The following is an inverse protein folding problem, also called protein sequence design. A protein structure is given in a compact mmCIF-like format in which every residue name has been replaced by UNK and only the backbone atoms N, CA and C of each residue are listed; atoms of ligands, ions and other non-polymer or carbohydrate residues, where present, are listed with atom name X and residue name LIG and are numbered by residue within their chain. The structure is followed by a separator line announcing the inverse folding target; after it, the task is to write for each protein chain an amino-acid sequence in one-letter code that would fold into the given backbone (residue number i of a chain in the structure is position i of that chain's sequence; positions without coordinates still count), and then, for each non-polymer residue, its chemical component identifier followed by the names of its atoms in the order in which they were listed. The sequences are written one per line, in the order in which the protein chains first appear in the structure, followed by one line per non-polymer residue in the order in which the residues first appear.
data_IF_975610053286
#
_entry.id   IF_975610053286
#
_cell.length_a   1.000
_cell.length_b   1.000
_cell.length_c   1.000
_cell.angle_alpha   90.00
_cell.angle_beta   90.00
_cell.angle_gamma   90.00
#
_symmetry.space_group_name_H-M   'P 1'
#
loop_
_entity.id
_entity.type
_entity.pdbx_description
1 polymer ?
#
# COMPACT_ATOMS: atom_id res chain seq x y z
N UNK A 1 2.79 -5.63 -52.23
CA UNK A 1 2.96 -4.64 -50.96
C UNK A 1 2.49 -5.01 -49.85
N UNK A 2 3.65 -4.99 -49.13
CA UNK A 2 3.85 -6.01 -47.92
C UNK A 2 3.20 -5.16 -46.68
N UNK A 3 1.99 -4.54 -45.98
CA UNK A 3 1.34 -4.04 -45.13
C UNK A 3 3.01 -4.63 -44.04
N UNK A 4 3.52 -3.21 -43.59
CA UNK A 4 3.89 -3.28 -42.34
C UNK A 4 3.17 -2.64 -41.29
N UNK A 5 2.77 -4.14 -40.50
CA UNK A 5 1.48 -3.37 -39.46
C UNK A 5 2.74 -2.80 -38.55
N UNK A 6 3.01 -1.85 -38.32
CA UNK A 6 4.15 -0.98 -37.31
C UNK A 6 3.49 -1.35 -36.14
N UNK A 7 3.41 -3.05 -35.45
CA UNK A 7 3.03 -3.11 -33.63
C UNK A 7 3.84 -2.18 -32.94
N UNK A 8 3.69 -0.98 -32.46
CA UNK A 8 4.51 -0.34 -31.97
C UNK A 8 4.20 -0.77 -30.39
N UNK A 9 5.47 -1.50 -29.93
CA UNK A 9 5.77 -1.81 -28.64
C UNK A 9 6.05 -0.85 -27.72
N UNK A 10 5.37 -0.14 -26.95
CA UNK A 10 5.51 0.64 -26.28
C UNK A 10 6.78 -0.47 -25.18
N UNK A 11 8.20 0.24 -24.97
CA UNK A 11 9.32 -0.40 -24.23
C UNK A 11 9.29 0.37 -22.88
N UNK A 12 8.84 1.47 -22.65
CA UNK A 12 8.58 2.53 -21.40
C UNK A 12 7.83 2.66 -20.69
N UNK A 13 7.51 2.19 -19.60
CA UNK A 13 6.70 1.94 -18.65
C UNK A 13 6.93 2.63 -17.02
N UNK A 14 6.81 3.60 -16.88
CA UNK A 14 7.21 4.00 -15.82
C UNK A 14 6.82 3.93 -14.18
N UNK A 15 5.71 3.31 -14.57
CA UNK A 15 4.83 2.77 -13.35
C UNK A 15 4.61 1.67 -13.80
N UNK A 16 5.02 0.50 -14.40
CA UNK A 16 4.65 -0.79 -14.97
C UNK A 16 3.99 -1.10 -15.74
N UNK A 17 3.73 -2.33 -16.80
CA UNK A 17 3.38 -2.25 -17.73
C UNK A 17 1.68 -2.83 -16.87
N UNK A 18 0.30 -1.74 -17.59
CA UNK A 18 -0.48 -1.62 -17.08
C UNK A 18 -1.48 -3.04 -17.01
N UNK A 19 -1.85 -3.76 -15.63
CA UNK A 19 -2.53 -5.01 -15.39
C UNK A 19 -3.84 -4.97 -16.03
N UNK A 20 -4.14 -6.32 -16.57
CA UNK A 20 -6.00 -6.78 -16.83
C UNK A 20 -7.06 -5.99 -16.09
N UNK A 21 -7.61 -5.34 -16.38
CA UNK A 21 -8.98 -5.03 -15.77
C UNK A 21 -9.56 -6.22 -14.97
N UNK A 22 -9.78 -7.11 -15.65
CA UNK A 22 -10.38 -7.83 -15.03
C UNK A 22 -9.83 -8.53 -13.34
N UNK A 23 -8.45 -8.44 -13.01
CA UNK A 23 -8.02 -8.62 -12.49
C UNK A 23 -8.30 -7.90 -10.85
N UNK A 24 -8.16 -6.32 -11.24
CA UNK A 24 -8.84 -5.52 -10.50
C UNK A 24 -10.23 -5.81 -10.04
N UNK A 25 -11.45 -5.84 -10.93
CA UNK A 25 -12.54 -6.24 -9.92
C UNK A 25 -12.87 -7.53 -9.49
N UNK A 26 -11.63 -8.36 -9.05
CA UNK A 26 -11.80 -9.80 -8.58
C UNK A 26 -11.38 -9.04 -7.68
N UNK A 27 -10.36 -8.40 -6.88
CA UNK A 27 -9.63 -7.68 -5.80
C UNK A 27 -10.54 -6.72 -4.92
N UNK A 28 -11.33 -5.99 -5.60
CA UNK A 28 -12.34 -5.21 -5.38
C UNK A 28 -13.91 -6.13 -4.73
N UNK A 29 -14.02 -6.91 -5.19
CA UNK A 29 -14.79 -8.30 -4.86
C UNK A 29 -14.35 -8.53 -3.37
N UNK A 30 -13.39 -9.25 -3.49
CA UNK A 30 -12.72 -9.79 -2.22
C UNK A 30 -12.25 -8.97 -0.95
N UNK A 31 -12.16 -7.49 -1.58
CA UNK A 31 -11.76 -6.79 -0.41
C UNK A 31 -13.14 -5.90 0.01
N UNK A 32 -13.99 -6.17 -0.78
CA UNK A 32 -15.72 -5.47 -0.50
C UNK A 32 -16.29 -6.41 0.58
N UNK A 33 -16.28 -8.31 0.70
CA UNK A 33 -16.18 -8.86 1.32
C UNK A 33 -15.88 -8.85 3.21
N UNK A 34 -14.59 -8.04 3.05
CA UNK A 34 -13.83 -7.83 4.46
C UNK A 34 -14.20 -6.75 4.67
N UNK A 35 -14.51 -5.85 3.95
CA UNK A 35 -15.64 -4.58 4.61
C UNK A 35 -16.79 -5.06 5.08
N UNK A 36 -17.70 -5.57 4.22
CA UNK A 36 -18.78 -5.90 5.08
C UNK A 36 -19.10 -6.95 6.11
N UNK A 37 -17.57 -7.79 6.44
CA UNK A 37 -17.40 -8.85 7.57
C UNK A 37 -17.44 -7.72 8.85
N UNK A 38 -16.95 -6.42 8.28
CA UNK A 38 -16.56 -5.74 9.50
C UNK A 38 -17.50 -4.10 9.61
N UNK A 39 -18.94 -4.41 9.40
CA UNK A 39 -19.75 -3.17 8.82
C UNK A 39 -19.57 -2.42 8.57
N UNK A 40 -18.91 -2.24 7.23
CA UNK A 40 -18.53 -1.71 6.60
C UNK A 40 -17.17 -0.36 6.76
N UNK A 41 -16.80 -0.76 8.28
CA UNK A 41 -15.36 -0.08 8.74
C UNK A 41 -14.38 -0.72 9.79
N UNK A 42 -13.86 -0.64 8.62
CA UNK A 42 -12.26 -1.26 8.93
C UNK A 42 -11.10 -0.54 9.46
N UNK A 43 -10.64 -0.99 10.80
CA UNK A 43 -9.59 0.04 11.68
C UNK A 43 -8.30 -0.97 10.89
N UNK A 44 -6.99 0.24 11.55
CA UNK A 44 -5.76 0.01 11.42
C UNK A 44 -5.35 -1.84 11.96
N UNK A 45 -6.31 -2.30 12.68
CA UNK A 45 -6.60 -3.75 13.30
C UNK A 45 -6.42 -4.65 12.50
N UNK A 46 -7.63 -4.60 11.56
CA UNK A 46 -8.32 -5.40 10.63
C UNK A 46 -7.63 -4.50 9.35
N UNK A 47 -6.41 -4.37 9.01
CA UNK A 47 -5.73 -3.79 7.53
C UNK A 47 -5.46 -4.88 7.14
N UNK A 48 -4.87 -5.87 7.94
CA UNK A 48 -3.84 -6.91 7.46
C UNK A 48 -4.34 -7.75 6.62
N UNK A 49 -5.78 -7.84 6.41
CA UNK A 49 -6.95 -8.70 6.02
C UNK A 49 -7.01 -7.70 4.41
N UNK A 50 -7.20 -6.99 5.04
CA UNK A 50 -7.45 -6.15 3.52
C UNK A 50 -6.27 -5.88 2.61
N UNK A 51 -4.97 -6.15 3.21
CA UNK A 51 -3.94 -5.74 2.55
C UNK A 51 -3.89 -7.58 1.94
N UNK A 52 -4.25 -8.36 2.44
CA UNK A 52 -4.27 -9.68 1.71
C UNK A 52 -5.44 -10.20 0.73
N UNK A 53 -6.37 -9.15 1.25
CA UNK A 53 -7.79 -9.36 0.04
C UNK A 53 -7.18 -8.62 -1.28
N UNK A 54 -6.32 -7.37 -0.79
CA UNK A 54 -5.99 -6.50 -2.12
C UNK A 54 -4.59 -7.09 -3.06
N UNK A 55 -4.06 -8.36 -2.48
CA UNK A 55 -2.45 -8.86 -2.44
C UNK A 55 -1.44 -7.77 -2.26
N UNK A 56 -1.95 -6.78 -1.85
CA UNK A 56 -0.51 -6.18 -1.27
C UNK A 56 0.46 -6.14 -0.38
N UNK A 57 1.43 -6.45 0.15
CA UNK A 57 2.16 -7.04 1.15
C UNK A 57 1.75 -6.47 2.78
N UNK A 58 1.74 -7.56 3.63
CA UNK A 58 0.49 -7.52 4.84
C UNK A 58 1.42 -6.19 5.51
N UNK A 59 2.88 -6.69 5.42
CA UNK A 59 3.66 -5.37 6.51
C UNK A 59 3.26 -4.29 6.29
N UNK A 60 2.45 -3.49 4.98
CA UNK A 60 2.17 -2.43 4.87
C UNK A 60 1.42 -1.68 5.14
N UNK A 61 0.21 -2.90 6.02
CA UNK A 61 -0.84 -1.89 6.74
C UNK A 61 -0.89 -0.77 7.18
N UNK A 62 -0.32 -0.56 7.85
CA UNK A 62 0.00 0.81 9.10
C UNK A 62 0.00 2.06 7.59
N UNK A 63 1.38 1.56 6.86
CA UNK A 63 1.75 2.70 5.70
C UNK A 63 0.35 2.76 4.72
N UNK A 64 -0.26 1.74 4.46
CA UNK A 64 -1.51 1.65 3.70
C UNK A 64 -2.68 2.03 4.01
N UNK A 65 -2.86 2.32 5.62
CA UNK A 65 -3.90 2.66 6.38
C UNK A 65 -3.85 4.30 6.32
N UNK A 66 -3.27 4.87 6.52
CA UNK A 66 -2.90 6.45 6.80
C UNK A 66 -2.42 7.21 5.20
N UNK A 67 -2.61 6.26 3.74
CA UNK A 67 -2.34 6.55 2.81
C UNK A 67 -3.70 6.87 2.41
N UNK A 68 -4.71 6.24 3.38
CA UNK A 68 -6.54 5.98 2.77
C UNK A 68 -7.12 6.77 3.87
N UNK A 69 -7.32 6.57 5.31
CA UNK A 69 -7.42 7.48 6.19
C UNK A 69 -7.34 9.18 6.50
N UNK A 70 -8.66 9.60 6.73
CA UNK A 70 -8.92 11.54 6.44
C UNK A 70 -8.70 11.37 8.29
N UNK A 71 -7.77 12.27 8.04
CA UNK A 71 -7.50 12.67 9.74
C UNK A 71 -8.26 13.20 10.88
N UNK A 72 -9.98 13.03 10.50
CA UNK A 72 -10.92 12.87 11.86
C UNK A 72 -11.52 11.37 11.97
N UNK A 73 -11.11 10.47 11.44
CA UNK A 73 -11.49 9.09 11.75
C UNK A 73 -10.79 8.06 11.73
N UNK A 74 -11.00 7.25 13.06
CA UNK A 74 -10.46 5.95 13.04
C UNK A 74 -10.69 4.94 12.35
N UNK A 75 -11.50 4.84 11.41
CA UNK A 75 -11.85 3.75 10.69
C UNK A 75 -12.10 4.36 9.01
N UNK A 76 -12.10 3.57 8.14
CA UNK A 76 -11.93 3.34 6.65
C UNK A 76 -13.21 2.65 6.39
N UNK A 77 -14.13 3.20 5.84
CA UNK A 77 -15.17 3.13 4.85
C UNK A 77 -14.82 2.10 3.80
N UNK A 78 -15.71 1.09 2.93
CA UNK A 78 -15.45 0.49 1.73
C UNK A 78 -15.53 1.63 0.38
N UNK A 79 -16.46 2.77 0.87
CA UNK A 79 -16.65 4.00 -0.65
C UNK A 79 -15.10 4.66 -0.72
N UNK A 80 -14.40 5.00 0.93
CA UNK A 80 -13.40 5.30 0.67
C UNK A 80 -12.14 4.85 0.16
N UNK A 81 -11.96 3.44 0.60
CA UNK A 81 -11.29 2.19 0.19
C UNK A 81 -11.49 2.04 -1.67
N UNK A 82 -12.58 2.51 -1.78
CA UNK A 82 -13.02 1.69 -3.53
C UNK A 82 -12.48 3.25 -4.41
N UNK A 83 -12.66 4.17 -3.90
CA UNK A 83 -11.96 5.60 -4.64
C UNK A 83 -10.96 5.84 -4.49
N UNK A 84 -9.74 5.68 -3.67
CA UNK A 84 -8.83 5.29 -3.54
C UNK A 84 -8.39 4.61 -4.56
N UNK A 85 -9.27 3.39 -4.29
CA UNK A 85 -7.78 2.08 -5.14
C UNK A 85 -8.38 2.21 -6.71
N UNK A 86 -9.22 2.65 -7.32
CA UNK A 86 -9.28 3.25 -8.48
C UNK A 86 -8.54 4.43 -9.28
N UNK A 87 -8.33 5.45 -7.89
CA UNK A 87 -6.48 5.80 -8.49
C UNK A 87 -6.00 5.91 -8.65
N UNK A 88 -5.46 4.96 -7.49
CA UNK A 88 -4.29 3.75 -7.22
C UNK A 88 -3.82 2.69 -8.11
N UNK A 89 -5.09 2.22 -9.04
CA UNK A 89 -4.77 1.65 -9.83
C UNK A 89 -4.62 1.65 -11.45
N UNK A 90 -5.03 3.40 -11.33
CA UNK A 90 -4.92 3.96 -12.60
C UNK A 90 -3.64 4.58 -12.92
N UNK A 91 -2.65 4.16 -12.33
CA UNK A 91 -1.30 4.63 -12.90
C UNK A 91 -0.42 3.99 -11.87
N UNK A 92 -0.72 3.31 -11.16
CA UNK A 92 -0.03 2.21 -10.40
C UNK A 92 0.05 0.55 -10.65
N UNK A 93 1.22 -0.23 -11.07
CA UNK A 93 0.70 -1.15 -11.91
C UNK A 93 1.81 -2.55 -11.00
N UNK A 94 3.23 -1.87 -10.71
CA UNK A 94 4.24 -3.14 -10.34
C UNK A 94 4.16 -2.79 -8.75
N UNK A 95 4.69 -3.74 -8.29
CA UNK A 95 5.14 -3.55 -6.83
C UNK A 95 5.93 -2.32 -6.09
N UNK A 96 6.85 -2.02 -6.88
CA UNK A 96 7.94 -1.45 -6.21
C UNK A 96 7.11 0.49 -6.74
N UNK A 97 6.63 0.83 -7.66
CA UNK A 97 5.51 1.80 -7.47
C UNK A 97 4.48 1.28 -7.07
N UNK A 98 3.86 0.87 -6.35
CA UNK A 98 2.82 0.47 -5.17
C UNK A 98 3.30 0.77 -3.89
N UNK A 99 4.63 0.58 -3.74
CA UNK A 99 5.32 0.55 -2.30
C UNK A 99 5.32 2.16 -2.64
N UNK A 100 5.84 2.73 -3.29
CA UNK A 100 6.52 4.20 -3.32
C UNK A 100 5.05 5.06 -3.25
N UNK A 101 3.89 4.49 -3.79
CA UNK A 101 3.15 5.82 -4.01
C UNK A 101 2.27 5.35 -2.27
N UNK A 102 2.15 4.36 -1.87
CA UNK A 102 1.69 4.00 -0.67
C UNK A 102 2.48 5.01 0.38
N UNK A 103 3.83 4.88 0.42
CA UNK A 103 4.45 5.82 1.61
C UNK A 103 4.55 6.99 1.67
N UNK A 104 4.87 7.64 -0.04
CA UNK A 104 4.41 9.15 0.12
C UNK A 104 3.17 9.71 -0.55
N UNK A 105 2.07 8.58 -0.08
CA UNK A 105 0.90 8.88 -0.25
C UNK A 105 -0.16 9.48 -1.42
N UNK A 106 1.34 9.43 -2.79
CA UNK A 106 0.86 9.58 -4.01
C UNK A 106 1.70 11.14 -4.44
N UNK A 107 2.20 11.63 -3.15
CA UNK A 107 2.77 13.00 -3.39
C UNK A 107 3.77 12.87 -4.24
N UNK A 108 4.33 12.23 -4.33
CA UNK A 108 6.07 11.86 -5.02
C UNK A 108 6.44 10.37 -5.15
N UNK A 109 7.33 10.52 -6.56
CA UNK A 109 7.45 9.12 -6.82
C UNK A 109 9.05 9.01 -6.49
N UNK A 110 9.80 9.59 -5.46
CA UNK A 110 10.90 9.14 -4.87
C UNK A 110 10.61 9.15 -3.15
N UNK A 111 11.09 7.90 -2.33
CA UNK A 111 11.39 8.24 -1.38
C UNK A 111 11.78 9.07 -0.06
N UNK A 112 11.93 9.18 0.37
CA UNK A 112 12.76 10.21 1.39
C UNK A 112 13.04 9.44 3.04
N UNK A 113 13.42 9.56 3.67
CA UNK A 113 14.20 8.79 5.21
C UNK A 113 12.64 9.00 6.09
N UNK A 114 11.85 9.96 6.16
CA UNK A 114 10.78 10.18 6.94
C UNK A 114 9.48 9.21 6.44
N UNK A 115 9.25 8.76 4.99
CA UNK A 115 8.53 8.47 3.97
C UNK A 115 8.40 6.96 5.04
N UNK A 116 9.38 6.17 5.71
CA UNK A 116 9.18 5.09 6.05
C UNK A 116 8.78 4.86 7.57
N UNK A 117 8.68 6.49 8.26
CA UNK A 117 8.23 6.63 9.87
C UNK A 117 7.14 5.45 9.81
N UNK A 118 5.87 5.56 9.49
CA UNK A 118 4.63 4.65 10.03
C UNK A 118 5.38 3.12 9.53
N UNK A 119 5.59 2.66 8.51
CA UNK A 119 6.01 1.59 8.21
C UNK A 119 6.95 0.96 9.14
N UNK A 120 8.39 1.14 10.03
CA UNK A 120 9.05 1.34 10.42
C UNK A 120 8.58 1.02 12.18
N UNK A 121 7.53 2.55 12.30
CA UNK A 121 6.29 2.00 13.72
C UNK A 121 5.72 0.93 13.45
N UNK A 122 5.71 0.23 12.46
CA UNK A 122 4.83 -0.60 12.55
C UNK A 122 5.28 -1.84 12.91
N UNK A 123 6.11 -2.12 11.89
CA UNK A 123 7.11 -3.32 12.16
C UNK A 123 7.52 -3.37 13.98
N UNK A 124 8.09 -2.39 14.35
CA UNK A 124 8.47 -2.35 16.08
C UNK A 124 7.38 -2.99 16.84
N UNK A 125 5.99 -2.36 16.19
CA UNK A 125 5.08 -2.70 17.14
C UNK A 125 4.50 -4.27 16.89
N UNK A 126 4.59 -4.97 15.77
CA UNK A 126 4.27 -6.30 15.22
C UNK A 126 5.06 -7.30 15.43
N UNK A 127 6.21 -6.90 15.02
CA UNK A 127 7.51 -8.46 14.73
C UNK A 127 8.14 -7.96 15.91
N UNK A 128 7.48 -9.96 16.55
CA UNK A 128 8.18 -10.23 17.96
C UNK A 128 9.74 -9.94 18.08
N UNK A 129 10.17 -10.28 16.82
CA UNK A 129 11.90 -10.24 16.45
C UNK A 129 12.39 -8.47 17.13
N UNK A 130 11.55 -8.02 16.85
CA UNK A 130 11.49 -6.30 17.14
C UNK A 130 11.18 -5.76 18.31
N UNK A 131 10.32 -6.32 19.04
CA UNK A 131 10.02 -5.68 20.26
C UNK A 131 10.90 -5.77 21.53
N UNK A 132 11.78 -6.36 21.28
CA UNK A 132 12.82 -6.13 22.23
C UNK A 132 13.93 -4.92 22.00
N UNK A 133 13.62 -4.33 20.75
CA UNK A 133 14.05 -2.99 20.27
C UNK A 133 12.89 -2.14 21.56
N UNK A 134 11.90 -2.25 21.48
CA UNK A 134 10.37 -1.21 22.23
C UNK A 134 11.07 -1.02 24.07
N UNK A 135 11.87 -2.43 24.74
CA UNK A 135 11.96 -2.22 25.64
C UNK A 135 13.29 -1.67 26.01
N UNK A 136 14.27 -1.32 25.01
CA UNK A 136 15.79 -1.12 25.40
C UNK A 136 16.09 0.64 24.75
N UNK A 137 15.67 1.76 25.07
CA UNK A 137 15.99 3.05 24.43
C UNK A 137 17.29 3.48 23.96
N UNK A 138 18.33 2.73 24.28
CA UNK A 138 19.68 3.05 23.68
C UNK A 138 19.33 2.63 22.42
N UNK A 139 18.77 1.65 22.09
CA UNK A 139 19.06 1.21 20.97
C UNK A 139 17.81 1.48 19.45
N UNK A 140 17.34 2.98 20.49
CA UNK A 140 15.88 3.16 19.29
C UNK A 140 16.35 3.72 18.27
N UNK A 141 17.37 4.87 18.57
CA UNK A 141 18.48 5.82 17.59
C UNK A 141 18.82 5.31 16.68
N UNK A 142 19.79 3.79 16.96
CA UNK A 142 20.90 3.56 16.31
C UNK A 142 19.87 2.99 14.99
N UNK A 143 19.02 1.85 15.61
CA UNK A 143 18.72 1.00 14.51
C UNK A 143 17.15 2.13 13.33
N UNK A 144 16.92 3.33 13.93
CA UNK A 144 16.11 4.13 12.82
C UNK A 144 16.95 4.89 12.07
N UNK A 145 18.15 5.67 12.41
CA UNK A 145 19.50 5.77 11.83
C UNK A 145 19.96 4.67 10.20
N UNK A 146 20.23 3.54 11.09
CA UNK A 146 20.60 2.52 9.79
C UNK A 146 19.86 2.14 9.14
N UNK A 147 18.72 2.37 9.07
CA UNK A 147 17.15 1.84 8.28
C UNK A 147 16.73 3.01 7.50
N UNK A 148 16.75 3.82 7.82
CA UNK A 148 16.62 5.44 7.08
C UNK A 148 17.84 5.64 5.57
#
# INVERSE_FOLDING_TARGET
MVLFVYVSFSFHFPFGVPNIQFENSTKLKAIEEVFRHHNDKVSLAEMREICAASQLCTLWKRPLYECIAVSHQNFICYGQFAQWWKTFKSSVYDEAAQFVYILTKGSRNYLVPNDFEPLIQDLIDTLPSLQLLKDEPSFHSAYIETVK
#
